data_IF_793728269545
#
_entry.id   IF_793728269545
#
_cell.length_a   1.000
_cell.length_b   1.000
_cell.length_c   1.000
_cell.angle_alpha   90.00
_cell.angle_beta   90.00
_cell.angle_gamma   90.00
#
_symmetry.space_group_name_H-M   'P 1'
#
loop_
_entity.id
_entity.type
_entity.pdbx_description
1 polymer ?
#
# COMPACT_ATOMS: atom_id res chain seq x y z
N UNK A 1 3.00 -8.43 36.48
CA UNK A 1 3.45 -9.89 35.35
C UNK A 1 2.49 -10.76 35.67
N UNK A 2 1.47 -10.80 36.86
CA UNK A 2 0.24 -12.16 36.75
C UNK A 2 -0.57 -11.95 35.61
N UNK A 3 -0.97 -10.81 35.68
CA UNK A 3 -2.51 -10.73 34.42
C UNK A 3 -2.34 -11.07 32.82
N UNK A 4 -0.67 -10.33 32.68
CA UNK A 4 -0.55 -11.08 30.66
C UNK A 4 -0.33 -12.27 30.96
N UNK A 5 0.11 -13.27 31.83
CA UNK A 5 -0.01 -14.32 31.49
C UNK A 5 -1.24 -15.18 31.20
N UNK A 6 -2.47 -14.83 31.93
CA UNK A 6 -3.95 -15.19 31.74
C UNK A 6 -4.40 -15.01 30.44
N UNK A 7 -4.03 -13.58 29.96
CA UNK A 7 -4.77 -13.65 28.80
C UNK A 7 -3.96 -14.29 27.36
N UNK A 8 -2.73 -14.68 27.29
CA UNK A 8 -2.27 -15.08 26.07
C UNK A 8 -2.63 -17.00 25.92
N UNK A 9 -3.26 -17.26 27.31
CA UNK A 9 -3.60 -19.11 27.39
C UNK A 9 -5.05 -18.88 26.86
N UNK A 10 -6.52 -17.65 27.43
CA UNK A 10 -7.50 -18.03 26.27
C UNK A 10 -7.72 -17.29 25.04
N UNK A 11 -6.71 -16.77 24.38
CA UNK A 11 -6.87 -16.50 22.89
C UNK A 11 -6.61 -18.02 21.95
N UNK A 12 -5.91 -18.76 22.97
CA UNK A 12 -5.46 -20.33 22.04
C UNK A 12 -6.76 -21.40 22.09
N UNK A 13 -7.78 -21.14 22.17
CA UNK A 13 -8.25 -22.80 23.19
C UNK A 13 -10.05 -22.69 22.46
N UNK A 14 -10.24 -21.77 21.69
CA UNK A 14 -11.77 -21.70 21.96
C UNK A 14 -12.60 -21.75 20.50
N UNK A 15 -12.19 -21.34 19.61
CA UNK A 15 -12.99 -20.37 18.60
C UNK A 15 -12.84 -21.57 17.53
N UNK A 16 -12.15 -21.84 17.08
CA UNK A 16 -11.90 -22.74 15.66
C UNK A 16 -12.60 -24.24 15.66
N UNK A 17 -12.50 -24.81 16.69
CA UNK A 17 -12.69 -26.16 17.44
C UNK A 17 -14.54 -26.34 17.23
N UNK A 18 -14.77 -25.31 17.58
CA UNK A 18 -16.36 -25.64 17.87
C UNK A 18 -17.45 -25.33 16.49
N UNK A 19 -16.78 -24.56 15.63
CA UNK A 19 -17.70 -24.39 13.99
C UNK A 19 -18.17 -26.06 13.66
N UNK A 20 -17.95 -26.49 13.76
CA UNK A 20 -17.77 -27.93 13.07
C UNK A 20 -18.78 -28.64 13.65
N UNK A 21 -20.03 -27.93 14.65
CA UNK A 21 -21.41 -28.86 15.03
C UNK A 21 -22.45 -28.34 14.66
N UNK A 22 -22.66 -27.43 13.53
CA UNK A 22 -23.58 -27.45 13.01
C UNK A 22 -24.05 -27.84 11.91
N UNK A 23 -25.20 -29.05 11.58
CA UNK A 23 -26.51 -28.96 11.37
C UNK A 23 -27.52 -29.74 10.88
N UNK A 24 -28.94 -29.28 11.64
CA UNK A 24 -30.04 -30.19 10.72
C UNK A 24 -31.35 -29.16 11.02
N UNK A 25 -31.96 -29.46 9.61
CA UNK A 25 -33.33 -28.74 9.23
C UNK A 25 -33.09 -27.10 8.35
N UNK A 26 -33.73 -27.84 7.09
CA UNK A 26 -34.60 -26.47 6.43
C UNK A 26 -34.26 -25.31 5.52
N UNK A 27 -32.71 -25.91 5.20
CA UNK A 27 -32.07 -25.18 3.65
C UNK A 27 -31.22 -26.26 3.28
N UNK A 28 -30.99 -25.49 1.89
CA UNK A 28 -30.24 -26.45 0.54
C UNK A 28 -29.23 -26.37 1.03
N UNK A 29 -28.14 -27.08 0.68
CA UNK A 29 -27.24 -27.54 1.12
C UNK A 29 -26.05 -26.76 1.04
N UNK A 30 -26.01 -26.21 -0.18
CA UNK A 30 -25.27 -24.98 -1.03
C UNK A 30 -25.53 -23.77 0.00
N UNK A 31 -26.64 -22.95 0.40
CA UNK A 31 -26.74 -21.79 0.79
C UNK A 31 -26.25 -22.55 2.42
N UNK A 32 -26.55 -23.16 3.00
CA UNK A 32 -25.62 -23.71 4.11
C UNK A 32 -24.24 -23.60 4.69
N UNK A 33 -23.51 -24.58 3.32
CA UNK A 33 -22.16 -24.71 2.88
C UNK A 33 -21.33 -22.71 2.83
N UNK A 34 -21.98 -22.31 2.23
CA UNK A 34 -21.90 -20.63 2.10
C UNK A 34 -21.79 -20.32 3.32
N UNK A 35 -22.76 -20.25 4.08
CA UNK A 35 -22.79 -19.91 5.74
C UNK A 35 -21.77 -20.00 6.41
N UNK A 36 -21.46 -21.18 5.90
CA UNK A 36 -20.43 -21.98 7.06
C UNK A 36 -18.75 -21.11 6.72
N UNK A 37 -18.94 -20.99 5.26
CA UNK A 37 -17.84 -20.77 5.21
C UNK A 37 -17.26 -19.02 5.92
N UNK A 38 -18.59 -18.76 5.23
CA UNK A 38 -18.30 -16.99 6.06
C UNK A 38 -18.87 -16.65 7.57
N UNK A 39 -19.33 -17.45 7.86
CA UNK A 39 -18.86 -17.53 9.44
C UNK A 39 -17.46 -17.98 10.12
N UNK A 40 -17.15 -19.18 9.06
CA UNK A 40 -15.37 -19.32 9.49
C UNK A 40 -14.15 -17.96 9.26
N UNK A 41 -14.49 -17.65 7.90
CA UNK A 41 -13.66 -16.36 7.52
C UNK A 41 -13.77 -15.02 8.56
N UNK A 42 -14.70 -14.84 9.41
CA UNK A 42 -15.41 -13.97 9.99
C UNK A 42 -14.32 -14.13 11.59
N UNK A 43 -14.53 -15.71 12.01
CA UNK A 43 -13.98 -15.72 13.38
C UNK A 43 -12.48 -15.29 13.38
N UNK A 44 -11.75 -16.39 11.78
CA UNK A 44 -10.33 -16.16 11.50
C UNK A 44 -10.21 -14.68 12.05
N UNK A 45 -10.90 -13.75 11.00
CA UNK A 45 -10.43 -12.15 11.15
C UNK A 45 -10.31 -11.64 12.70
N UNK A 46 -11.82 -12.08 13.34
CA UNK A 46 -12.17 -11.58 14.92
C UNK A 46 -11.14 -12.04 16.04
N UNK A 47 -10.67 -13.49 15.55
CA UNK A 47 -9.19 -13.89 16.31
C UNK A 47 -8.13 -12.97 15.96
N UNK A 48 -7.88 -12.76 14.96
CA UNK A 48 -6.02 -12.45 14.31
C UNK A 48 -6.70 -10.92 14.84
N UNK A 49 -7.24 -9.91 14.67
CA UNK A 49 -7.70 -8.93 15.21
C UNK A 49 -7.82 -8.05 16.75
N UNK A 50 -8.23 -9.21 17.49
CA UNK A 50 -8.18 -9.22 18.88
C UNK A 50 -6.92 -9.84 19.35
N UNK A 51 -6.12 -10.56 18.48
CA UNK A 51 -5.00 -10.95 19.08
C UNK A 51 -3.78 -9.62 18.79
N UNK A 52 -4.01 -8.92 17.81
CA UNK A 52 -3.06 -7.56 17.53
C UNK A 52 -3.12 -6.79 18.45
N UNK A 53 -4.89 -6.44 18.48
CA UNK A 53 -5.07 -5.42 20.33
C UNK A 53 -4.59 -5.82 21.11
N UNK A 54 -4.96 -7.20 21.78
CA UNK A 54 -3.73 -7.66 22.86
C UNK A 54 -2.58 -7.63 22.88
N UNK A 55 -1.59 -7.87 21.89
CA UNK A 55 -0.42 -7.45 21.45
C UNK A 55 -0.23 -6.41 21.70
N UNK A 56 -1.20 -5.09 21.18
CA UNK A 56 -0.59 -3.55 21.79
C UNK A 56 -1.17 -3.48 22.80
N UNK A 57 -0.98 -4.03 23.72
CA UNK A 57 -1.51 -3.56 25.08
C UNK A 57 -3.05 -3.19 25.57
N UNK A 58 -4.07 -3.23 24.25
CA UNK A 58 -5.45 -3.10 24.61
C UNK A 58 -5.82 -4.16 24.39
N UNK A 59 -6.24 -5.06 25.16
CA UNK A 59 -6.81 -6.28 24.99
C UNK A 59 -8.73 -5.88 24.79
N UNK A 60 -8.81 -6.32 23.93
CA UNK A 60 -10.27 -6.13 23.44
C UNK A 60 -11.79 -6.69 24.69
N UNK A 61 -11.73 -6.93 25.78
CA UNK A 61 -11.96 -7.88 26.79
C UNK A 61 -13.32 -7.72 26.26
N UNK A 62 -14.26 -6.87 26.12
CA UNK A 62 -15.84 -6.82 25.45
C UNK A 62 -16.14 -7.62 24.23
N UNK A 63 -15.21 -7.69 23.33
CA UNK A 63 -15.32 -8.32 22.26
C UNK A 63 -15.15 -9.91 22.74
N UNK A 64 -13.67 -10.13 23.38
CA UNK A 64 -13.56 -11.73 23.59
C UNK A 64 -14.78 -11.88 24.74
N UNK A 65 -15.38 -11.34 24.96
CA UNK A 65 -16.51 -11.89 25.88
C UNK A 65 -18.01 -12.26 25.01
N UNK A 66 -18.11 -11.62 24.30
CA UNK A 66 -19.09 -11.42 22.54
C UNK A 66 -18.88 -13.00 22.15
N UNK A 67 -17.65 -12.66 21.80
CA UNK A 67 -17.05 -14.23 20.60
C UNK A 67 -17.33 -15.85 22.24
N UNK A 68 -17.23 -15.23 23.29
CA UNK A 68 -17.62 -16.43 23.79
C UNK A 68 -18.46 -17.23 24.06
N UNK A 69 -19.60 -16.12 23.56
CA UNK A 69 -21.56 -17.11 23.81
C UNK A 69 -21.62 -17.92 22.39
N UNK A 70 -20.40 -17.97 21.15
CA UNK A 70 -20.60 -18.56 19.99
C UNK A 70 -20.77 -19.73 20.40
N UNK A 71 -20.09 -20.72 20.76
CA UNK A 71 -20.30 -22.24 21.38
C UNK A 71 -21.91 -22.74 21.50
N UNK A 72 -22.71 -22.03 22.43
CA UNK A 72 -23.91 -21.87 22.75
C UNK A 72 -25.07 -21.46 21.70
N UNK A 73 -24.83 -20.58 20.69
CA UNK A 73 -25.19 -20.67 19.58
C UNK A 73 -25.00 -21.76 18.50
N UNK A 74 -24.01 -22.16 18.57
CA UNK A 74 -23.64 -23.32 17.90
C UNK A 74 -24.49 -24.36 17.92
N UNK A 75 -24.43 -25.11 19.20
CA UNK A 75 -25.06 -25.90 19.93
C UNK A 75 -26.72 -25.87 20.04
N UNK A 76 -27.29 -24.46 19.30
CA UNK A 76 -28.94 -24.49 19.37
C UNK A 76 -29.00 -24.04 17.67
N UNK A 77 -27.98 -23.84 16.95
CA UNK A 77 -28.08 -24.65 15.53
C UNK A 77 -28.14 -23.30 14.67
N UNK A 78 -28.05 -21.51 15.83
CA UNK A 78 -28.09 -20.42 15.37
C UNK A 78 -27.22 -20.32 14.40
N UNK A 79 -26.91 -20.30 13.31
CA UNK A 79 -26.00 -20.16 12.35
C UNK A 79 -25.72 -18.61 12.10
N UNK A 80 -27.31 -17.85 11.59
CA UNK A 80 -27.63 -16.62 11.43
C UNK A 80 -27.01 -15.49 12.37
N UNK A 81 -27.44 -16.37 13.95
CA UNK A 81 -27.35 -15.26 14.64
C UNK A 81 -25.86 -15.39 15.25
N UNK A 82 -24.36 -16.64 15.07
CA UNK A 82 -23.49 -16.52 14.82
C UNK A 82 -22.73 -15.45 13.90
N UNK A 83 -23.38 -15.51 12.81
CA UNK A 83 -23.28 -14.59 11.49
C UNK A 83 -23.18 -12.83 12.28
N UNK A 84 -24.29 -12.57 12.46
CA UNK A 84 -24.69 -11.37 13.07
C UNK A 84 -23.52 -11.07 13.96
N UNK A 85 -23.19 -11.75 15.29
CA UNK A 85 -22.38 -11.34 15.91
C UNK A 85 -21.36 -11.23 15.76
N UNK A 86 -20.61 -12.02 14.83
CA UNK A 86 -19.43 -11.75 14.30
C UNK A 86 -18.99 -10.77 13.05
N UNK A 87 -20.44 -10.39 13.00
CA UNK A 87 -19.94 -8.75 12.24
C UNK A 87 -19.95 -7.78 13.46
N UNK A 88 -21.08 -7.84 14.30
CA UNK A 88 -21.08 -6.92 15.27
C UNK A 88 -19.43 -6.47 15.69
N UNK A 89 -18.97 -7.90 15.92
CA UNK A 89 -17.41 -7.85 16.80
C UNK A 89 -16.57 -7.47 16.39
N UNK A 90 -16.49 -7.68 14.53
CA UNK A 90 -16.02 -6.96 13.25
C UNK A 90 -15.49 -5.68 13.24
N UNK A 91 -17.35 -5.44 13.50
CA UNK A 91 -17.10 -3.51 13.41
C UNK A 91 -16.37 -3.03 14.70
N UNK A 92 -16.44 -3.51 15.76
CA UNK A 92 -15.84 -2.76 17.18
C UNK A 92 -14.40 -3.15 17.40
N UNK A 93 -14.03 -4.61 16.81
CA UNK A 93 -12.75 -4.80 16.55
C UNK A 93 -11.79 -3.67 15.87
N UNK A 94 -12.35 -3.38 14.46
CA UNK A 94 -11.79 -2.31 13.30
C UNK A 94 -12.11 -1.39 13.98
N UNK A 95 -12.76 -0.62 14.20
CA UNK A 95 -12.86 0.42 14.92
C UNK A 95 -12.10 1.02 16.42
N UNK A 96 -11.35 -0.72 17.21
CA UNK A 96 -10.67 -0.09 18.13
C UNK A 96 -9.31 -0.47 17.56
N UNK A 97 -8.71 -0.89 16.25
CA UNK A 97 -7.96 -1.17 16.27
C UNK A 97 -7.21 -0.06 15.15
N UNK A 98 -7.85 0.79 15.20
CA UNK A 98 -7.50 2.35 14.46
C UNK A 98 -6.79 3.30 15.99
N UNK A 99 -5.36 3.43 15.74
CA UNK A 99 -4.55 3.95 17.09
C UNK A 99 -5.48 5.12 17.48
N UNK A 100 -5.60 5.22 18.50
CA UNK A 100 -5.54 6.60 18.68
C UNK A 100 -4.25 7.57 18.88
N UNK A 101 -4.95 9.02 18.23
CA UNK A 101 -3.73 9.20 17.33
C UNK A 101 -2.78 9.72 18.60
N UNK A 102 -1.31 9.78 18.55
CA UNK A 102 -0.04 10.90 18.68
C UNK A 102 -0.58 12.08 18.17
N UNK A 103 -0.49 12.82 18.77
CA UNK A 103 -0.50 14.25 18.56
C UNK A 103 -0.09 14.42 16.85
N UNK A 104 -0.44 13.88 15.58
CA UNK A 104 0.00 13.51 14.67
C UNK A 104 -0.38 15.18 14.00
N UNK A 105 0.83 15.88 13.44
CA UNK A 105 0.48 16.94 12.47
C UNK A 105 -0.42 16.83 11.48
N UNK A 106 -1.30 17.07 11.39
CA UNK A 106 -1.75 17.53 9.97
C UNK A 106 -1.55 18.04 8.30
N UNK A 107 -1.85 17.86 8.02
CA UNK A 107 -1.48 18.79 6.61
C UNK A 107 -3.13 19.12 6.06
N UNK A 108 -3.32 20.01 6.06
CA UNK A 108 -5.11 20.35 6.07
C UNK A 108 -5.31 20.90 4.45
N UNK A 109 -4.24 21.42 3.87
CA UNK A 109 -4.29 21.84 2.80
C UNK A 109 -4.93 21.29 1.36
N UNK A 110 -5.12 20.21 1.25
CA UNK A 110 -5.37 19.20 0.86
C UNK A 110 -6.92 19.14 0.98
N UNK A 111 -8.28 18.96 -0.38
CA UNK A 111 -9.44 18.92 -0.01
C UNK A 111 -10.26 17.50 -0.63
N UNK A 112 -11.58 17.24 -0.05
CA UNK A 112 -12.14 16.65 -1.49
C UNK A 112 -11.63 15.60 -2.46
N UNK A 113 -11.67 14.38 -1.46
CA UNK A 113 -10.98 12.92 -2.02
C UNK A 113 -12.36 12.74 -3.32
N UNK A 114 -12.17 12.92 -4.52
CA UNK A 114 -12.84 12.19 -5.95
C UNK A 114 -12.36 11.24 -6.73
N UNK A 115 -13.13 10.21 -6.68
CA UNK A 115 -12.75 9.20 -7.27
C UNK A 115 -12.74 9.36 -8.67
N UNK A 116 -12.26 8.58 -9.43
CA UNK A 116 -11.36 8.85 -11.07
C UNK A 116 -12.01 7.60 -11.40
N UNK A 117 -12.80 7.76 -12.42
CA UNK A 117 -13.14 6.82 -14.00
C UNK A 117 -12.07 6.45 -14.78
N UNK A 118 -11.48 5.91 -15.24
CA UNK A 118 -10.64 4.81 -16.04
C UNK A 118 -11.81 3.96 -16.61
N UNK A 119 -12.52 4.88 -17.75
CA UNK A 119 -12.99 4.11 -19.24
C UNK A 119 -12.85 3.46 -19.54
N UNK A 120 -13.73 2.05 -19.71
CA UNK A 120 -13.11 0.82 -20.32
C UNK A 120 -12.12 -0.13 -19.38
N UNK A 121 -12.07 0.22 -18.07
CA UNK A 121 -10.97 -0.83 -17.45
C UNK A 121 -11.82 -0.71 -15.97
N UNK A 122 -12.49 -1.79 -15.59
CA UNK A 122 -13.08 -2.14 -14.30
C UNK A 122 -12.33 -3.01 -13.41
N UNK A 123 -10.73 -3.49 -13.47
CA UNK A 123 -10.54 -4.20 -12.22
C UNK A 123 -9.79 -3.00 -11.22
N UNK A 124 -8.89 -3.65 -10.55
CA UNK A 124 -7.66 -2.84 -9.30
C UNK A 124 -7.16 -2.12 -10.38
N UNK A 125 -6.97 -1.26 -9.88
CA UNK A 125 -6.04 0.22 -10.30
C UNK A 125 -4.92 0.35 -9.12
N UNK A 126 -3.51 0.65 -9.46
CA UNK A 126 -2.93 0.47 -8.04
C UNK A 126 -1.60 1.69 -8.59
N UNK A 127 -0.94 2.07 -7.56
CA UNK A 127 0.25 3.03 -7.67
C UNK A 127 0.24 3.99 -8.76
N UNK A 128 -0.65 4.86 -8.96
CA UNK A 128 -0.81 5.69 -10.20
C UNK A 128 -0.09 6.49 -10.26
N UNK A 129 0.95 6.41 -11.64
CA UNK A 129 1.70 7.59 -12.17
C UNK A 129 1.01 8.24 -13.06
N UNK A 130 1.13 9.93 -13.04
CA UNK A 130 0.59 10.84 -14.10
C UNK A 130 1.64 10.64 -14.77
N UNK A 131 1.27 11.10 -15.99
CA UNK A 131 3.21 11.74 -16.64
C UNK A 131 3.04 13.36 -16.47
N UNK A 132 4.27 13.98 -16.98
CA UNK A 132 4.20 15.22 -17.02
C UNK A 132 4.06 16.21 -17.64
N UNK A 133 3.12 15.93 -18.53
CA UNK A 133 2.40 16.57 -19.54
C UNK A 133 0.57 16.51 -19.00
N UNK A 134 0.59 15.39 -17.83
CA UNK A 134 -0.76 15.23 -17.43
C UNK A 134 -1.73 14.33 -18.49
N UNK A 135 -1.05 14.18 -19.47
CA UNK A 135 -2.21 13.61 -20.41
C UNK A 135 -2.02 11.68 -20.11
N UNK A 136 -0.99 11.32 -19.65
CA UNK A 136 -1.35 9.74 -19.50
C UNK A 136 -1.02 9.20 -18.09
N UNK A 137 -2.46 8.49 -17.36
CA UNK A 137 -2.18 8.20 -16.22
C UNK A 137 -1.91 6.45 -16.58
N UNK A 138 -0.69 6.12 -15.79
CA UNK A 138 0.04 5.12 -15.66
C UNK A 138 -0.69 4.29 -14.27
N UNK A 139 -0.59 2.99 -13.84
CA UNK A 139 -0.92 2.38 -13.04
C UNK A 139 -0.63 0.83 -13.34
N UNK A 140 -0.60 0.07 -12.10
CA UNK A 140 -0.78 -1.47 -12.21
C UNK A 140 -1.58 -2.23 -11.38
N UNK A 141 -2.05 -3.28 -12.20
CA UNK A 141 -3.43 -3.71 -11.25
C UNK A 141 -3.71 -4.17 -9.86
N UNK A 142 -3.02 -5.48 -9.65
CA UNK A 142 -3.07 -5.95 -8.48
C UNK A 142 -1.58 -6.68 -7.80
N UNK A 143 -0.86 -6.06 -6.71
CA UNK A 143 -0.32 -6.96 -6.49
C UNK A 143 -0.47 -8.13 -5.34
N UNK A 144 -0.78 -9.36 -6.17
CA UNK A 144 -1.09 -10.77 -5.63
C UNK A 144 -0.60 -11.48 -6.31
N UNK A 145 -0.11 -12.81 -5.71
CA UNK A 145 0.65 -13.52 -6.15
C UNK A 145 0.12 -14.84 -6.99
N UNK A 146 -1.35 -14.46 -6.97
CA UNK A 146 -2.27 -15.41 -8.44
C UNK A 146 -2.43 -14.43 -9.34
N UNK A 147 -1.65 -13.32 -9.68
CA UNK A 147 -2.43 -12.66 -11.06
C UNK A 147 -0.83 -11.94 -11.32
N UNK A 148 -0.76 -11.76 -12.76
CA UNK A 148 0.22 -11.10 -12.97
C UNK A 148 0.39 -9.38 -12.54
N UNK A 149 0.89 -8.81 -12.05
CA UNK A 149 1.00 -7.13 -11.61
C UNK A 149 1.53 -6.96 -13.15
N UNK A 150 0.87 -6.21 -13.81
CA UNK A 150 1.08 -5.30 -15.07
C UNK A 150 0.96 -4.06 -14.92
N UNK A 151 1.62 -3.31 -15.90
CA UNK A 151 1.46 -2.16 -16.29
C UNK A 151 0.27 -1.98 -17.13
N UNK A 152 -0.40 -0.19 -17.09
CA UNK A 152 -1.48 -0.30 -17.55
C UNK A 152 -1.21 1.24 -17.61
N UNK A 153 -1.67 1.74 -19.25
CA UNK A 153 -2.38 3.25 -19.26
C UNK A 153 -3.58 3.49 -19.22
N UNK A 154 -3.58 4.61 -19.44
CA UNK A 154 -5.47 5.54 -19.85
C UNK A 154 -4.84 6.83 -19.83
N UNK A 155 -5.45 7.66 -21.18
CA UNK A 155 -5.46 8.61 -21.55
C UNK A 155 -6.47 9.63 -20.77
N UNK A 156 -6.13 10.97 -20.83
CA UNK A 156 -6.86 12.08 -19.86
C UNK A 156 -7.99 12.60 -20.91
N UNK A 157 -9.04 12.09 -20.38
CA UNK A 157 -10.40 13.11 -20.57
C UNK A 157 -10.47 14.49 -20.16
N UNK A 158 -10.56 14.37 -18.66
CA UNK A 158 -10.66 15.46 -17.81
C UNK A 158 -9.79 15.18 -16.52
N UNK A 159 -10.12 15.85 -15.30
CA UNK A 159 -9.68 15.81 -14.19
C UNK A 159 -9.59 14.48 -13.69
N UNK A 160 -10.87 13.82 -14.07
CA UNK A 160 -11.03 12.92 -12.96
C UNK A 160 -11.83 11.72 -13.73
N UNK A 161 -11.24 12.01 -15.01
CA UNK A 161 -11.75 10.87 -16.02
C UNK A 161 -10.68 10.29 -17.20
N UNK A 162 -10.72 9.10 -17.09
CA UNK A 162 -9.46 8.87 -18.03
C UNK A 162 -9.66 7.82 -18.82
N UNK A 163 -9.55 7.65 -20.49
CA UNK A 163 -9.99 6.65 -21.41
C UNK A 163 -8.81 5.57 -21.26
N UNK A 164 -8.91 4.44 -21.08
CA UNK A 164 -8.25 3.20 -20.82
C UNK A 164 -7.59 2.94 -22.46
N UNK A 165 -6.21 2.85 -22.50
CA UNK A 165 -5.51 2.21 -23.80
C UNK A 165 -5.01 0.72 -23.37
N UNK A 166 -4.71 0.00 -23.06
CA UNK A 166 -4.10 -1.09 -22.63
C UNK A 166 -3.35 -1.42 -21.63
N UNK A 167 -2.62 -2.42 -21.53
CA UNK A 167 -0.93 -2.36 -21.09
C UNK A 167 -0.09 -1.90 -21.56
N UNK A 168 0.91 -1.31 -21.04
CA UNK A 168 2.09 -0.90 -21.45
C UNK A 168 2.94 -2.38 -21.93
N UNK A 169 2.95 -1.74 -23.60
CA UNK A 169 4.24 -3.04 -24.15
C UNK A 169 5.36 -2.40 -23.92
N UNK A 170 6.04 -3.79 -23.76
CA UNK A 170 7.56 -4.12 -23.83
C UNK A 170 8.13 -3.93 -22.20
N UNK A 171 7.35 -3.66 -21.18
CA UNK A 171 7.73 -4.00 -19.49
C UNK A 171 7.03 -5.19 -18.77
N UNK A 172 5.78 -5.36 -19.56
CA UNK A 172 4.71 -6.57 -18.84
C UNK A 172 5.32 -8.25 -18.78
N UNK A 173 5.66 -8.92 -17.76
CA UNK A 173 6.27 -10.18 -17.69
C UNK A 173 5.30 -10.81 -16.73
N UNK A 174 5.98 -12.67 -16.80
CA UNK A 174 5.18 -13.00 -15.64
C UNK A 174 5.84 -13.04 -14.19
N UNK A 175 6.09 -11.95 -14.29
CA UNK A 175 7.06 -11.44 -12.78
C UNK A 175 6.02 -10.38 -12.20
N UNK A 176 6.17 -9.87 -10.88
CA UNK A 176 5.39 -8.36 -10.52
C UNK A 176 6.53 -7.55 -11.21
N UNK A 177 5.23 -7.02 -11.90
CA UNK A 177 6.30 -5.89 -12.65
C UNK A 177 4.98 -4.61 -12.10
N UNK A 178 5.50 -3.32 -11.67
CA UNK A 178 4.40 -2.60 -10.91
C UNK A 178 5.41 -0.59 -11.09
N UNK A 179 4.83 -0.18 -10.14
CA UNK A 179 5.36 1.13 -9.55
C UNK A 179 6.11 2.11 -11.36
N UNK A 180 5.06 2.86 -11.78
CA UNK A 180 5.71 3.19 -13.00
C UNK A 180 5.95 4.62 -12.64
N UNK A 181 6.76 5.39 -13.05
CA UNK A 181 7.48 6.54 -13.39
C UNK A 181 8.26 7.00 -14.41
N UNK A 182 7.78 8.78 -14.81
CA UNK A 182 8.44 8.56 -15.97
C UNK A 182 8.94 10.66 -15.94
N UNK A 183 9.89 10.31 -16.72
CA UNK A 183 10.74 11.87 -16.59
C UNK A 183 9.93 12.77 -17.69
N UNK A 184 10.51 13.76 -17.60
CA UNK A 184 9.78 14.96 -18.56
C UNK A 184 10.38 14.90 -20.14
N UNK A 185 11.47 13.82 -20.13
CA UNK A 185 12.21 13.37 -21.42
C UNK A 185 11.98 12.16 -22.16
N UNK A 186 10.22 11.35 -21.47
CA UNK A 186 9.86 10.49 -21.30
C UNK A 186 10.62 9.21 -21.34
N UNK A 187 11.86 9.60 -20.35
CA UNK A 187 12.55 8.22 -19.58
C UNK A 187 11.46 7.41 -19.16
N UNK A 188 10.60 6.67 -18.81
CA UNK A 188 10.17 5.31 -18.29
C UNK A 188 10.82 4.42 -17.37
N UNK A 189 10.34 4.74 -15.92
CA UNK A 189 11.19 3.80 -14.91
C UNK A 189 10.07 3.05 -14.57
N UNK A 190 10.11 1.75 -14.50
CA UNK A 190 9.23 1.15 -13.64
C UNK A 190 10.14 0.00 -12.56
N UNK A 191 9.33 -0.88 -11.53
CA UNK A 191 9.66 -1.91 -10.79
C UNK A 191 9.16 -3.23 -11.40
N UNK A 192 10.60 -4.33 -11.67
CA UNK A 192 10.03 -5.36 -11.64
C UNK A 192 10.84 -6.32 -11.10
N UNK A 193 10.39 -7.70 -10.43
CA UNK A 193 11.67 -8.84 -10.26
C UNK A 193 12.21 -9.47 -11.11
N UNK A 194 11.79 -9.50 -12.68
CA UNK A 194 12.38 -10.40 -13.32
C UNK A 194 13.70 -10.81 -13.03
N UNK A 195 14.82 -10.29 -12.95
CA UNK A 195 16.51 -10.43 -12.72
C UNK A 195 16.89 -9.92 -11.55
N UNK A 196 15.77 -9.87 -10.40
CA UNK A 196 16.24 -9.98 -8.82
C UNK A 196 17.02 -11.01 -8.86
N UNK A 197 17.07 -12.46 -8.94
CA UNK A 197 17.29 -13.79 -8.40
C UNK A 197 19.35 -13.58 -9.01
N UNK A 198 19.17 -12.83 -10.26
CA UNK A 198 20.59 -13.03 -10.42
C UNK A 198 21.22 -11.66 -10.04
N UNK A 199 20.96 -11.02 -10.00
CA UNK A 199 21.31 -9.67 -9.75
C UNK A 199 21.06 -8.81 -8.95
N UNK A 200 19.86 -8.88 -7.76
CA UNK A 200 19.25 -8.23 -6.66
C UNK A 200 19.25 -6.97 -7.25
N UNK A 201 18.57 -6.16 -8.42
CA UNK A 201 18.38 -5.34 -8.88
C UNK A 201 17.31 -5.78 -9.44
N UNK A 202 15.91 -4.26 -9.14
CA UNK A 202 14.52 -4.67 -9.41
C UNK A 202 14.37 -3.21 -10.05
N UNK A 203 15.03 -2.14 -10.19
CA UNK A 203 14.64 -1.10 -10.93
C UNK A 203 14.97 -1.23 -12.29
N UNK A 204 14.01 -0.98 -13.72
CA UNK A 204 14.28 -0.43 -15.12
C UNK A 204 14.05 0.72 -15.47
N UNK A 205 14.27 0.94 -16.34
CA UNK A 205 14.17 2.30 -17.26
C UNK A 205 14.34 1.87 -18.81
N UNK A 206 13.52 2.58 -19.62
CA UNK A 206 13.24 2.67 -21.17
C UNK A 206 12.81 4.15 -21.65
N UNK A 207 12.57 4.01 -22.63
CA UNK A 207 11.73 5.14 -23.67
C UNK A 207 10.38 4.70 -23.99
N UNK A 208 9.43 5.64 -22.72
CA UNK A 208 8.41 6.16 -23.50
C UNK A 208 8.21 6.30 -24.80
N UNK A 209 7.60 5.89 -25.50
CA UNK A 209 6.68 6.18 -26.68
C UNK A 209 5.31 5.19 -27.36
N UNK A 210 4.17 6.32 -27.60
CA UNK A 210 3.12 5.68 -27.75
C UNK A 210 2.21 4.09 -27.14
N UNK A 211 2.38 3.78 -25.67
CA UNK A 211 2.02 2.87 -25.21
C UNK A 211 3.30 1.92 -25.61
N UNK A 212 4.44 2.14 -25.65
CA UNK A 212 5.44 1.35 -25.67
C UNK A 212 6.13 1.52 -24.90
N UNK A 213 7.26 1.11 -24.08
CA UNK A 213 8.58 1.28 -23.39
C UNK A 213 9.48 0.40 -23.96
N UNK A 214 10.75 1.12 -25.17
CA UNK A 214 11.31 0.48 -25.75
C UNK A 214 12.87 0.62 -24.85
N UNK A 215 14.22 -0.06 -25.35
CA UNK A 215 15.24 -0.39 -24.81
C UNK A 215 15.24 -0.40 -23.16
N UNK A 216 14.37 -1.70 -22.38
CA UNK A 216 14.60 -1.51 -21.35
C UNK A 216 15.64 -2.13 -20.64
N UNK A 217 16.15 -1.03 -20.17
CA UNK A 217 17.60 -2.02 -19.19
C UNK A 217 17.58 -2.00 -17.62
N UNK A 218 18.45 -2.60 -17.00
CA UNK A 218 18.84 -2.42 -15.49
C UNK A 218 19.47 -1.39 -14.84
N UNK A 219 18.70 -0.54 -14.11
CA UNK A 219 19.29 0.76 -13.28
C UNK A 219 19.51 0.07 -11.72
N UNK A 220 21.13 -0.66 -12.38
CA UNK A 220 21.86 -1.54 -11.57
C UNK A 220 22.33 -0.89 -10.00
N UNK A 221 22.94 0.68 -10.34
CA UNK A 221 23.76 1.32 -9.58
C UNK A 221 23.16 1.70 -7.91
N UNK A 222 21.82 1.70 -7.97
CA UNK A 222 20.63 1.74 -6.64
C UNK A 222 20.43 1.11 -5.59
N UNK A 223 21.10 -0.70 -6.12
CA UNK A 223 20.50 -1.69 -5.47
C UNK A 223 21.66 -1.67 -4.53
N UNK A 224 21.53 -2.06 -3.13
CA UNK A 224 22.42 -2.52 -1.91
C UNK A 224 22.84 -3.64 -1.95
N UNK A 225 22.74 -4.76 -3.20
CA UNK A 225 23.05 -6.10 -3.48
C UNK A 225 22.64 -7.15 -2.51
N UNK A 226 21.51 -6.62 -1.61
CA UNK A 226 21.78 -7.65 -0.26
C UNK A 226 20.57 -8.90 -0.69
N UNK A 227 20.74 -10.07 -0.44
CA UNK A 227 19.97 -10.69 -0.85
C UNK A 227 18.61 -10.71 0.42
N UNK A 228 17.28 -11.21 -0.13
CA UNK A 228 16.11 -10.37 0.31
C UNK A 228 15.78 -8.98 0.50
N UNK A 229 16.86 -8.10 -0.05
CA UNK A 229 16.45 -6.80 -0.20
C UNK A 229 15.75 -6.38 -1.57
N UNK A 230 14.81 -5.57 -1.90
CA UNK A 230 14.05 -5.49 -2.65
C UNK A 230 13.84 -3.82 -3.15
N UNK A 231 14.05 -3.35 -3.87
CA UNK A 231 13.83 -2.24 -4.47
C UNK A 231 12.43 -1.76 -5.02
N UNK A 232 11.49 -1.62 -4.38
CA UNK A 232 10.18 -2.29 -4.68
C UNK A 232 8.98 -0.72 -5.01
N UNK A 233 9.50 -0.28 -5.30
CA UNK A 233 9.04 1.64 -5.38
C UNK A 233 9.91 2.59 -6.24
N UNK A 234 9.64 2.82 -6.85
CA UNK A 234 10.62 4.56 -7.56
C UNK A 234 10.01 5.19 -8.14
N UNK A 235 10.32 6.42 -8.12
CA UNK A 235 9.76 8.08 -8.44
C UNK A 235 11.18 8.45 -8.75
N UNK A 236 10.93 9.43 -9.93
CA UNK A 236 11.72 10.04 -10.56
C UNK A 236 11.51 11.71 -10.64
N UNK A 237 12.67 12.64 -10.79
CA UNK A 237 12.34 14.15 -10.55
C UNK A 237 12.21 14.53 -12.51
N UNK A 238 11.38 15.41 -12.81
CA UNK A 238 10.87 15.98 -14.02
C UNK A 238 12.29 16.01 -15.01
N UNK A 239 13.18 16.34 -14.24
CA UNK A 239 14.61 16.33 -15.38
C UNK A 239 15.67 15.14 -15.54
N UNK A 240 15.04 14.44 -15.07
CA UNK A 240 15.59 12.63 -14.85
C UNK A 240 16.45 12.59 -14.50
N UNK A 241 16.99 13.54 -13.33
CA UNK A 241 18.92 13.16 -12.71
C UNK A 241 18.63 12.59 -11.57
N UNK A 242 17.24 12.43 -10.21
CA UNK A 242 17.63 11.69 -9.42
C UNK A 242 16.08 11.16 -9.52
N UNK A 243 16.57 9.81 -8.39
CA UNK A 243 15.16 9.20 -8.13
C UNK A 243 15.31 8.36 -6.57
N UNK A 244 13.95 8.70 -6.51
CA UNK A 244 13.56 8.45 -5.43
C UNK A 244 13.21 7.08 -5.08
N UNK A 245 13.80 5.81 -4.26
CA UNK A 245 13.48 4.59 -4.30
C UNK A 245 13.53 3.79 -2.74
N UNK A 246 12.99 2.63 -2.72
CA UNK A 246 13.17 2.44 -1.38
C UNK A 246 13.50 0.61 -0.91
N UNK A 247 14.27 1.05 -0.06
CA UNK A 247 14.70 -0.36 -0.12
C UNK A 247 14.00 -1.06 1.25
N UNK A 248 13.63 -2.58 0.69
CA UNK A 248 12.83 -3.25 1.73
C UNK A 248 13.28 -4.51 1.88
N UNK A 249 13.25 -4.97 3.51
CA UNK A 249 14.05 -6.20 4.03
C UNK A 249 12.67 -7.03 3.93
N UNK A 250 12.62 -8.10 2.91
CA UNK A 250 11.25 -8.91 2.76
C UNK A 250 11.84 -10.44 3.20
N UNK A 251 12.71 -10.45 4.33
CA UNK A 251 13.75 -11.80 4.78
C UNK A 251 12.74 -12.17 5.27
N UNK A 252 11.25 -12.04 6.12
CA UNK A 252 10.89 -12.48 6.51
C UNK A 252 9.23 -12.55 5.71
N UNK A 253 9.23 -11.90 4.79
CA UNK A 253 8.07 -12.49 3.53
C UNK A 253 7.42 -10.87 3.26
N UNK A 254 6.57 -11.01 3.02
CA UNK A 254 5.31 -10.02 2.65
C UNK A 254 4.03 -9.53 3.82
N UNK A 255 3.97 -8.51 4.26
CA UNK A 255 4.89 -7.12 4.33
C UNK A 255 6.46 -7.32 4.74
N UNK A 256 7.49 -6.37 3.87
CA UNK A 256 8.98 -6.28 4.40
C UNK A 256 8.63 -5.88 6.06
N UNK A 257 9.57 -6.32 6.22
CA UNK A 257 10.07 -6.22 8.25
C UNK A 257 10.75 -4.60 8.02
N UNK A 258 11.42 -4.04 7.12
CA UNK A 258 11.07 -2.78 7.41
C UNK A 258 11.46 -2.08 5.55
N UNK A 259 10.99 -0.97 5.69
CA UNK A 259 11.38 -0.04 4.48
C UNK A 259 12.02 1.52 4.54
N UNK A 260 12.66 1.79 3.97
CA UNK A 260 13.21 2.96 4.04
C UNK A 260 13.34 3.40 2.18
N UNK A 261 13.33 4.81 2.50
CA UNK A 261 13.89 5.12 1.32
C UNK A 261 15.01 5.60 0.90
N UNK A 262 15.92 5.70 -0.55
CA UNK A 262 16.87 5.68 -0.91
C UNK A 262 17.04 6.96 -1.85
N UNK A 263 18.00 7.74 -1.97
CA UNK A 263 17.91 9.16 -2.96
C UNK A 263 19.11 8.27 -3.68
N UNK A 264 18.92 8.53 -5.05
CA UNK A 264 19.98 8.16 -6.36
C UNK A 264 20.17 9.19 -7.15
N UNK A 265 21.51 10.25 -7.78
CA UNK A 265 21.73 10.98 -8.72
C UNK A 265 22.45 10.17 -10.12
N UNK A 266 22.33 10.86 -10.86
CA UNK A 266 22.75 10.63 -12.17
C UNK A 266 24.00 11.35 -12.13
N UNK A 267 24.96 10.01 -12.57
CA UNK A 267 26.61 11.05 -12.80
C UNK A 267 26.61 11.33 -13.83
N UNK A 268 27.59 12.22 -14.57
CA UNK A 268 28.14 12.24 -15.83
C UNK A 268 28.13 11.35 -16.79
N UNK A 269 27.96 10.32 -16.64
CA UNK A 269 28.38 9.03 -17.30
C UNK A 269 26.25 8.48 -17.64
N UNK A 270 25.59 9.20 -16.91
CA UNK A 270 24.31 8.75 -17.58
C UNK A 270 23.51 8.07 -16.16
N UNK A 271 24.61 7.15 -15.36
CA UNK A 271 24.40 6.04 -14.57
C UNK A 271 23.81 6.71 -12.99
N UNK A 272 23.35 5.87 -12.81
CA UNK A 272 22.83 6.55 -10.96
C UNK A 272 23.21 5.45 -10.01
N UNK A 273 23.83 6.57 -8.94
CA UNK A 273 24.51 6.18 -8.20
C UNK A 273 23.89 6.78 -6.37
N UNK A 274 23.84 6.04 -5.37
CA UNK A 274 22.94 6.56 -4.44
C UNK A 274 23.74 7.62 -3.29
N UNK A 275 23.42 8.43 -3.28
CA UNK A 275 23.13 9.88 -2.84
C UNK A 275 23.81 9.90 -1.61
N UNK A 276 24.97 10.14 -1.41
CA UNK A 276 25.48 10.15 -0.15
C UNK A 276 25.09 10.85 1.14
N UNK A 277 24.63 11.65 0.77
CA UNK A 277 23.77 12.68 1.71
C UNK A 277 22.08 12.05 1.98
N UNK A 278 22.08 11.36 1.47
CA UNK A 278 20.77 10.52 0.95
C UNK A 278 20.35 9.85 2.30
N UNK A 279 20.75 9.47 3.51
CA UNK A 279 20.73 9.00 5.08
C UNK A 279 20.31 10.35 5.83
N UNK A 280 20.89 11.57 5.82
CA UNK A 280 20.73 12.63 6.44
C UNK A 280 19.54 13.48 5.69
N UNK A 281 19.30 13.30 3.98
CA UNK A 281 18.21 13.95 4.09
C UNK A 281 16.73 13.54 4.46
N UNK A 282 16.70 12.23 4.46
CA UNK A 282 15.67 11.26 4.82
C UNK A 282 15.68 10.88 6.28
N UNK A 283 16.28 11.92 7.18
CA UNK A 283 16.35 11.36 8.72
C UNK A 283 14.95 11.73 9.36
N UNK A 284 13.97 12.30 8.81
CA UNK A 284 12.86 12.56 9.80
C UNK A 284 11.69 11.70 9.08
N UNK A 285 12.14 11.25 7.43
CA UNK A 285 11.07 10.51 6.61
C UNK A 285 11.37 9.27 6.85
N UNK A 286 12.45 8.64 6.68
CA UNK A 286 12.95 7.04 6.95
C UNK A 286 12.65 6.78 8.89
N UNK A 287 11.89 5.82 9.59
CA UNK A 287 11.75 5.57 10.82
C UNK A 287 11.33 4.30 11.13
N UNK A 288 10.58 3.83 12.27
CA UNK A 288 10.53 2.38 12.14
C UNK A 288 9.42 1.63 11.59
N UNK A 289 8.42 2.65 10.91
CA UNK A 289 7.47 2.26 10.49
C UNK A 289 7.57 1.77 8.78
N UNK A 290 7.05 1.33 7.75
CA UNK A 290 7.41 0.92 6.44
C UNK A 290 7.04 2.67 5.56
N UNK A 291 7.81 2.86 5.06
CA UNK A 291 7.55 4.34 4.44
C UNK A 291 8.21 3.64 2.88
N UNK A 292 7.47 3.93 1.66
CA UNK A 292 7.23 3.85 0.24
C UNK A 292 6.31 4.82 -0.50
N UNK A 293 6.57 4.43 -1.66
CA UNK A 293 5.79 4.99 -2.72
C UNK A 293 5.92 6.60 -2.92
N UNK A 294 7.15 7.04 -2.98
CA UNK A 294 7.43 8.67 -3.25
C UNK A 294 6.49 9.77 -4.22
N UNK A 295 6.26 10.71 -4.43
CA UNK A 295 5.59 11.53 -5.25
C UNK A 295 6.26 12.88 -4.74
N UNK A 296 7.21 12.97 -5.47
CA UNK A 296 7.86 14.38 -5.43
C UNK A 296 7.52 15.74 -6.53
N UNK A 297 7.35 17.05 -5.76
CA UNK A 297 7.58 18.10 -5.89
C UNK A 297 8.47 17.95 -7.52
N UNK A 298 8.63 18.83 -8.35
CA UNK A 298 8.99 19.48 -9.46
C UNK A 298 10.13 20.25 -8.98
N UNK A 299 10.57 20.93 -7.90
CA UNK A 299 11.30 21.67 -6.81
C UNK A 299 12.43 20.92 -5.83
N UNK A 300 11.62 19.66 -5.79
CA UNK A 300 12.16 18.28 -5.00
C UNK A 300 11.79 19.33 -3.36
N UNK A 301 10.89 20.21 -3.28
CA UNK A 301 10.88 20.81 -1.64
C UNK A 301 9.61 20.18 -0.93
N UNK A 302 8.74 19.16 -1.74
CA UNK A 302 8.09 18.54 -0.61
C UNK A 302 8.01 17.61 -1.21
N UNK A 303 8.08 16.13 -0.70
CA UNK A 303 7.59 14.71 -0.62
C UNK A 303 6.13 14.01 -0.07
N UNK A 304 5.56 13.80 -0.70
CA UNK A 304 4.19 12.89 -0.74
C UNK A 304 4.68 11.65 -0.79
N UNK A 305 4.28 10.58 0.67
CA UNK A 305 4.84 9.49 0.08
C UNK A 305 3.62 8.60 1.02
N UNK A 306 3.89 7.18 0.79
CA UNK A 306 2.80 5.96 1.80
C UNK A 306 3.84 5.87 3.10
N UNK A 307 2.68 5.88 3.98
CA UNK A 307 3.49 5.16 5.60
C UNK A 307 2.72 4.30 5.88
N UNK A 308 3.06 3.38 6.42
CA UNK A 308 2.25 1.53 6.86
C UNK A 308 3.29 1.86 7.70
N UNK A 309 1.99 1.80 9.58
CA UNK A 309 2.79 2.04 10.38
C UNK A 309 2.80 2.88 11.40
N UNK A 310 3.48 3.17 12.83
CA UNK A 310 3.94 4.40 13.60
C UNK A 310 5.44 4.21 13.97
N UNK A 311 5.71 5.44 14.30
CA UNK A 311 7.25 5.62 14.53
C UNK A 311 7.95 4.45 15.33
N UNK A 312 7.22 4.26 15.95
CA UNK A 312 7.61 2.43 16.64
C UNK A 312 7.57 1.56 15.94
N UNK A 313 7.61 1.16 15.00
CA UNK A 313 7.50 -0.05 14.02
C UNK A 313 5.69 -0.43 14.20
N UNK A 314 5.17 -0.43 14.64
CA UNK A 314 3.91 -1.11 14.93
C UNK A 314 3.03 -0.63 13.18
N UNK A 315 2.15 -1.29 12.93
CA UNK A 315 2.01 -1.57 11.74
C UNK A 315 0.49 -1.07 11.53
N UNK A 316 0.35 0.05 10.84
CA UNK A 316 -1.23 -0.14 10.80
C UNK A 316 -1.66 0.69 9.71
N UNK A 317 -2.80 0.68 9.14
CA UNK A 317 -3.57 0.72 7.62
C UNK A 317 -2.34 1.61 7.10
N UNK A 318 -2.21 1.75 5.51
CA UNK A 318 -0.97 2.49 4.96
C UNK A 318 -2.25 4.24 5.07
N UNK A 319 -1.40 5.29 4.81
CA UNK A 319 -1.86 6.68 4.59
C UNK A 319 -0.64 7.31 3.74
N UNK A 320 -1.23 8.19 3.38
CA UNK A 320 -0.21 9.56 2.76
C UNK A 320 -0.08 10.49 4.30
N UNK A 321 1.29 10.75 3.53
CA UNK A 321 1.90 11.84 4.39
C UNK A 321 2.62 12.75 3.43
N UNK A 322 3.10 13.98 3.85
CA UNK A 322 3.91 14.97 3.51
C UNK A 322 4.90 15.81 3.99
N UNK A 323 6.36 15.83 3.35
CA UNK A 323 7.01 16.19 4.37
C UNK A 323 7.43 17.63 3.00
N UNK A 324 8.20 18.25 4.03
CA UNK A 324 8.40 19.70 3.42
C UNK A 324 9.90 19.76 3.76
N UNK A 325 11.16 20.67 2.56
CA UNK A 325 11.98 21.40 3.06
C UNK A 325 12.26 22.65 2.75
N UNK A 326 13.37 23.46 3.00
CA UNK A 326 13.55 25.02 2.53
C UNK A 326 14.38 24.58 1.26
N UNK A 327 14.86 24.28 1.38
CA UNK A 327 15.67 23.88 0.27
C UNK A 327 16.69 22.02 -0.29
N UNK A 328 16.84 21.79 -1.62
CA UNK A 328 17.74 20.49 -2.10
C UNK A 328 18.89 19.99 -1.34
N UNK A 329 19.37 21.39 -0.86
CA UNK A 329 20.43 20.96 0.18
C UNK A 329 20.10 20.63 1.78
N UNK A 330 18.75 20.96 2.12
CA UNK A 330 18.29 20.58 3.62
C UNK A 330 17.59 19.41 3.69
N UNK A 331 17.80 18.79 5.03
CA UNK A 331 16.74 17.81 5.20
C UNK A 331 15.33 17.88 5.45
N UNK A 332 14.69 17.40 4.73
CA UNK A 332 12.86 17.08 5.13
C UNK A 332 12.57 17.28 6.39
N UNK A 333 11.56 18.02 6.82
CA UNK A 333 10.84 18.14 8.00
C UNK A 333 10.17 17.49 8.83
N UNK A 334 9.70 17.56 10.18
CA UNK A 334 8.85 16.33 10.15
C UNK A 334 7.46 15.95 9.01
N UNK A 335 7.23 15.13 8.84
CA UNK A 335 6.36 14.48 8.05
C UNK A 335 4.30 14.87 8.44
N UNK A 336 4.11 15.57 7.64
CA UNK A 336 2.66 16.08 8.32
C UNK A 336 1.39 14.66 7.68
N UNK A 337 0.48 14.07 8.35
CA UNK A 337 -0.86 13.36 7.80
C UNK A 337 -1.69 14.12 6.62
N UNK A 338 -1.90 13.57 5.79
CA UNK A 338 -3.14 14.28 4.23
C UNK A 338 -4.16 13.84 5.03
N UNK A 339 -4.80 13.87 6.36
CA UNK A 339 -6.00 13.52 6.40
C UNK A 339 -7.35 13.15 5.94
N UNK A 340 -7.36 14.18 4.87
CA UNK A 340 -8.41 13.57 3.91
C UNK A 340 -8.76 13.10 3.05
N UNK A 341 -7.32 11.94 2.51
CA UNK A 341 -6.81 10.93 1.99
C UNK A 341 -7.04 9.53 3.12
N UNK A 342 -8.29 8.92 3.48
CA UNK A 342 -8.53 8.19 4.52
C UNK A 342 -8.78 6.94 4.08
N UNK A 343 -8.58 5.90 5.33
CA UNK A 343 -8.96 4.57 4.84
C UNK A 343 -7.71 3.63 4.77
N UNK A 344 -7.36 2.68 3.49
CA UNK A 344 -6.20 2.22 2.97
C UNK A 344 -5.84 2.87 1.66
N UNK A 345 -5.14 3.90 1.12
CA UNK A 345 -4.54 4.70 0.45
C UNK A 345 -3.13 4.97 0.72
N UNK A 346 -2.69 4.86 -0.65
CA UNK A 346 -1.04 4.87 -1.06
C UNK A 346 -0.85 5.16 -2.67
N UNK A 347 0.46 5.32 -2.60
CA UNK A 347 1.11 5.66 -3.87
C UNK A 347 0.30 6.75 -4.50
N UNK A 348 0.89 8.39 -4.09
CA UNK A 348 0.88 9.32 -4.45
C UNK A 348 1.38 9.84 -6.21
N UNK A 349 0.77 10.33 -6.66
CA UNK A 349 1.09 11.43 -8.24
C UNK A 349 0.81 12.68 -8.22
N UNK A 350 1.45 13.70 -8.44
CA UNK A 350 1.53 15.05 -8.43
C UNK A 350 0.63 15.33 -9.98
N UNK A 351 -0.11 16.02 -9.90
CA UNK A 351 -0.63 17.09 -11.33
C UNK A 351 0.48 17.60 -11.97
N UNK A 352 0.50 18.14 -13.30
CA UNK A 352 1.84 18.98 -13.27
C UNK A 352 1.61 20.72 -13.08
N UNK A 353 0.40 21.43 -12.67
CA UNK A 353 0.46 22.34 -11.90
C UNK A 353 0.51 21.94 -10.23
N UNK A 354 1.15 20.67 -9.95
CA UNK A 354 1.29 20.16 -8.54
C UNK A 354 -0.28 20.75 -7.61
N UNK A 355 -1.37 21.29 -8.05
CA UNK A 355 -2.19 21.26 -7.77
C UNK A 355 -3.48 20.56 -7.29
N UNK A 356 -3.14 19.12 -7.31
CA UNK A 356 -3.26 18.10 -7.23
C UNK A 356 -2.89 16.77 -7.13
N UNK A 357 -3.37 16.13 -6.32
CA UNK A 357 -2.55 14.61 -6.25
C UNK A 357 -3.91 13.53 -6.41
N UNK A 358 -3.42 12.51 -7.29
CA UNK A 358 -3.82 11.50 -7.38
C UNK A 358 -3.66 10.47 -6.79
N UNK A 359 -3.88 9.38 -6.36
CA UNK A 359 -3.32 8.14 -5.58
C UNK A 359 -4.13 6.82 -5.58
N UNK A 360 -4.21 5.65 -4.93
CA UNK A 360 -4.84 4.69 -4.93
C UNK A 360 -5.37 4.55 -3.36
N UNK A 361 -7.21 3.78 -3.19
CA UNK A 361 -7.89 3.59 -2.31
C UNK A 361 -8.08 2.36 -2.58
N UNK A 362 -8.31 1.47 -1.19
CA UNK A 362 -9.03 0.17 -1.48
C UNK A 362 -10.49 0.24 -1.16
N UNK A 363 -11.58 0.72 -2.20
CA UNK A 363 -12.70 0.56 -1.82
C UNK A 363 -13.65 -0.61 -2.37
N UNK A 364 -14.24 -1.12 -1.24
CA UNK A 364 -14.57 -2.35 -0.59
C UNK A 364 -13.50 -3.78 -1.17
N UNK A 365 -13.84 -4.14 -1.89
CA UNK A 365 -12.94 -5.26 -2.44
C UNK A 365 -12.07 -4.82 -3.28
N UNK A 366 -11.71 -3.50 -4.05
CA UNK A 366 -11.25 -3.19 -5.14
C UNK A 366 -10.29 -1.83 -4.82
N UNK A 367 -8.91 -2.03 -5.42
CA UNK A 367 -7.81 -0.75 -5.51
C UNK A 367 -8.92 0.12 -6.79
N UNK A 368 -8.84 1.45 -6.26
CA UNK A 368 -9.46 2.38 -7.47
C UNK A 368 -8.29 3.71 -7.31
N UNK A 369 -8.60 4.35 -7.98
CA UNK A 369 -7.49 5.58 -8.34
C UNK A 369 -8.82 6.76 -7.57
N UNK A 370 -7.86 7.75 -6.80
CA UNK A 370 -8.84 9.20 -6.34
C UNK A 370 -8.00 10.13 -6.57
N UNK A 371 -8.65 11.47 -6.20
CA UNK A 371 -7.87 12.51 -6.66
C UNK A 371 -8.33 13.65 -5.17
N UNK A 372 -7.37 14.34 -5.08
CA UNK A 372 -7.03 15.27 -3.96
C UNK A 372 -6.78 16.58 -4.39
N UNK A 373 -7.49 17.65 -4.14
CA UNK A 373 -7.18 18.88 -4.63
C UNK A 373 -6.79 19.91 -3.47
N UNK A 374 -5.69 20.71 -3.72
CA UNK A 374 -4.78 21.87 -2.92
C UNK A 374 -5.92 23.15 -3.23
#
# INVERSE_FOLDING_TARGET
>A
MRLLTKTRSVLRCAILPLVLAVLSVGVTAEAQENLLQRIQSKAKEAQKLAQELAGNGNPPLEQIAKLKTIPEFGKQGKAHEIEKLLDEVLTELRGKSTPEPEDVPEYTAFKTPRKVTIRGYKEDAMEPFLSRDGQILFFNNLNDPSVNTNLHYAERIDDVTFQYKGEVGGVNSEATDGVPAIDSKNNFYFMSVRSYKNTFSTVYRGKWDAGTVSNVELVSGITNRKPGNVNFDVEVTPDGNTLYTVDGDFTSGNPPKASNFVIARRNSMGEFERDKDGDRVLAKVNTLALEYAACISKDELELIFTRAGNKSGKLTAPRLWLAARKSVKEPYGEPQLISVADGFVEGGTYTPDEKAVYYHRKDGERFVIYRIDR
#
